data_IF_124580171607
#
_entry.id   IF_124580171607
#
_cell.length_a   1.000
_cell.length_b   1.000
_cell.length_c   1.000
_cell.angle_alpha   90.00
_cell.angle_beta   90.00
_cell.angle_gamma   90.00
#
_symmetry.space_group_name_H-M   'P 1'
#
loop_
_entity.id
_entity.type
_entity.pdbx_description
1 polymer ?
#
# COMPACT_ATOMS: atom_id res chain seq x y z
N UNK A 1 -9.76 17.84 53.40
CA UNK A 1 -9.71 17.53 51.77
C UNK A 1 -10.98 17.91 50.94
N UNK A 2 -11.27 19.24 50.07
CA UNK A 2 -12.10 19.55 49.76
C UNK A 2 -12.52 18.35 48.00
N UNK A 3 -13.29 17.88 47.51
CA UNK A 3 -13.95 17.39 46.26
C UNK A 3 -13.77 18.58 45.49
N UNK A 4 -13.26 17.68 44.30
CA UNK A 4 -12.96 18.59 42.86
C UNK A 4 -14.90 18.65 42.76
N UNK A 5 -15.19 19.72 42.22
CA UNK A 5 -16.79 20.18 41.22
C UNK A 5 -17.29 19.54 40.57
N UNK A 6 -16.26 19.13 39.74
CA UNK A 6 -16.52 17.96 38.48
C UNK A 6 -14.97 17.20 38.29
N UNK A 7 -15.66 15.50 39.23
CA UNK A 7 -15.00 14.49 39.49
C UNK A 7 -14.80 13.55 37.92
N UNK A 8 -15.80 13.75 37.14
CA UNK A 8 -15.72 13.68 35.92
C UNK A 8 -15.58 14.31 34.49
N UNK A 9 -14.95 15.57 34.74
CA UNK A 9 -14.48 16.19 33.65
C UNK A 9 -13.46 15.66 33.09
N UNK A 10 -13.19 14.13 32.92
CA UNK A 10 -12.26 13.62 32.09
C UNK A 10 -12.35 14.36 30.53
N UNK A 11 -11.11 15.22 30.38
CA UNK A 11 -10.73 15.23 29.05
C UNK A 11 -11.00 14.03 28.39
N UNK A 12 -11.84 14.17 27.67
CA UNK A 12 -11.66 12.93 26.32
C UNK A 12 -10.00 12.87 26.08
N UNK A 13 -9.64 11.90 26.30
CA UNK A 13 -8.12 11.32 26.27
C UNK A 13 -8.72 11.03 24.09
N UNK A 14 -8.28 12.37 23.70
CA UNK A 14 -7.68 12.44 22.53
C UNK A 14 -6.93 11.17 22.13
N UNK A 15 -7.35 10.05 21.32
CA UNK A 15 -6.85 9.04 20.77
C UNK A 15 -5.85 9.77 20.23
N UNK A 16 -4.37 9.67 20.72
CA UNK A 16 -2.90 10.16 19.34
C UNK A 16 -3.37 9.14 18.36
N UNK A 17 -4.05 10.13 17.59
CA UNK A 17 -3.85 9.22 16.12
C UNK A 17 -2.46 9.44 15.70
N UNK A 18 -1.89 8.35 15.58
CA UNK A 18 -0.50 8.10 15.22
C UNK A 18 0.19 9.14 14.70
N UNK A 19 0.40 10.19 15.03
CA UNK A 19 0.79 11.15 14.51
C UNK A 19 2.17 11.06 13.75
N UNK A 20 2.71 10.37 13.37
CA UNK A 20 4.09 9.78 12.63
C UNK A 20 3.77 8.45 12.31
N UNK A 21 3.05 7.70 12.11
CA UNK A 21 3.76 6.67 11.57
C UNK A 21 3.13 6.98 10.22
N UNK A 22 4.56 7.95 9.36
CA UNK A 22 4.09 7.99 8.22
C UNK A 22 3.65 6.78 7.23
N UNK A 23 1.99 6.99 6.72
CA UNK A 23 1.54 6.23 6.58
C UNK A 23 2.37 5.69 4.98
N UNK A 24 2.96 4.11 4.90
CA UNK A 24 4.13 4.26 3.19
C UNK A 24 2.74 4.88 2.73
N UNK A 25 3.37 5.21 1.93
CA UNK A 25 2.78 5.64 0.56
C UNK A 25 2.55 4.55 -0.74
N UNK A 26 1.44 4.24 -0.48
CA UNK A 26 0.72 2.73 -1.30
C UNK A 26 0.22 2.95 -2.35
N UNK A 27 0.66 2.38 -3.30
CA UNK A 27 -0.37 2.10 -4.58
C UNK A 27 -1.70 1.40 -4.28
N UNK A 28 -2.67 1.97 -4.39
CA UNK A 28 -4.11 1.03 -4.31
C UNK A 28 -4.68 1.07 -5.77
N UNK A 29 -4.84 -0.50 -5.78
CA UNK A 29 -5.61 -0.72 -6.90
C UNK A 29 -6.68 -1.88 -5.88
N UNK A 30 -7.72 -1.97 -7.37
CA UNK A 30 -9.16 -3.18 -6.95
C UNK A 30 -9.04 -3.87 -5.82
N UNK A 31 -7.93 -4.93 -6.12
CA UNK A 31 -7.91 -5.88 -5.12
C UNK A 31 -6.37 -6.48 -4.57
N UNK A 32 -5.54 -5.27 -4.79
CA UNK A 32 -4.33 -5.42 -4.20
C UNK A 32 -3.53 -4.19 -3.97
N UNK A 33 -2.96 -3.64 -2.77
CA UNK A 33 -2.26 -2.68 -2.59
C UNK A 33 -0.66 -2.80 -2.26
N UNK A 34 0.10 -2.26 -2.70
CA UNK A 34 1.37 -2.35 -2.48
C UNK A 34 2.21 -1.02 -2.18
N UNK A 35 3.71 -0.99 -1.38
CA UNK A 35 4.34 0.31 -1.21
C UNK A 35 5.19 0.85 -2.70
N UNK A 36 5.17 2.20 -2.81
CA UNK A 36 5.45 2.61 -3.72
C UNK A 36 7.26 2.30 -4.02
N UNK A 37 7.74 2.32 -3.31
CA UNK A 37 8.96 1.35 -3.20
C UNK A 37 9.26 0.16 -4.53
N UNK A 38 8.16 -0.35 -4.30
CA UNK A 38 8.27 -1.82 -4.94
C UNK A 38 8.06 -1.73 -6.78
N UNK A 39 7.49 -0.17 -6.83
CA UNK A 39 6.82 0.27 -8.24
C UNK A 39 9.19 -0.31 -9.12
N UNK A 40 10.21 -0.14 -8.21
CA UNK A 40 11.35 -0.18 -8.94
C UNK A 40 11.59 -1.45 -9.15
N UNK A 41 11.04 -2.32 -8.73
CA UNK A 41 10.99 -4.00 -8.66
C UNK A 41 10.33 -4.48 -9.48
N UNK A 42 8.96 -3.59 -10.61
CA UNK A 42 8.02 -3.96 -11.62
C UNK A 42 8.92 -4.62 -12.72
N UNK A 43 8.91 -5.58 -13.04
CA UNK A 43 9.96 -6.39 -14.04
C UNK A 43 9.04 -6.75 -15.17
N UNK A 44 7.77 -7.40 -15.17
CA UNK A 44 6.73 -6.72 -16.74
C UNK A 44 5.64 -7.08 -16.03
N UNK A 45 4.43 -5.99 -16.79
CA UNK A 45 3.15 -6.21 -16.64
C UNK A 45 2.60 -6.72 -17.86
N UNK A 46 1.79 -8.21 -17.76
CA UNK A 46 1.39 -8.68 -18.69
C UNK A 46 -0.25 -8.76 -18.98
N UNK A 47 -1.08 -8.24 -19.89
CA UNK A 47 -2.37 -8.60 -19.94
C UNK A 47 -2.72 -10.27 -19.84
N UNK A 48 -3.59 -10.45 -19.19
CA UNK A 48 -3.61 -12.32 -19.01
C UNK A 48 -5.51 -12.51 -19.56
N UNK A 49 -6.39 -11.81 -18.94
CA UNK A 49 -7.95 -11.80 -19.96
C UNK A 49 -8.66 -10.05 -19.83
N UNK A 50 -9.60 -10.44 -20.53
CA UNK A 50 -10.31 -8.85 -20.32
C UNK A 50 -10.91 -8.29 -19.00
N UNK A 51 -10.19 -7.13 -18.89
CA UNK A 51 -9.98 -6.70 -17.49
C UNK A 51 -9.37 -7.51 -16.07
N UNK A 52 -8.21 -7.87 -16.64
CA UNK A 52 -7.34 -8.30 -15.62
C UNK A 52 -5.79 -8.87 -16.24
N UNK A 53 -4.49 -7.99 -14.85
CA UNK A 53 -3.12 -7.80 -15.41
C UNK A 53 -2.59 -8.71 -14.03
N UNK A 54 -1.67 -9.61 -14.83
CA UNK A 54 -0.57 -9.65 -13.94
C UNK A 54 0.80 -8.73 -13.90
N UNK A 55 0.88 -8.15 -13.24
CA UNK A 55 2.24 -7.73 -12.37
C UNK A 55 3.33 -8.88 -11.76
N UNK A 56 4.33 -9.16 -12.70
CA UNK A 56 5.71 -9.45 -11.86
C UNK A 56 6.54 -8.40 -11.59
N UNK A 57 7.39 -9.14 -10.35
CA UNK A 57 7.67 -8.03 -9.00
C UNK A 57 9.40 -9.16 -9.35
N UNK A 58 10.67 -8.75 -9.45
CA UNK A 58 11.88 -9.69 -9.27
C UNK A 58 12.29 -8.65 -8.02
N UNK A 59 12.26 -8.68 -6.96
CA UNK A 59 12.92 -8.47 -5.82
C UNK A 59 14.27 -8.78 -5.58
N UNK A 60 15.30 -8.07 -5.16
CA UNK A 60 16.54 -8.01 -4.59
C UNK A 60 16.51 -9.18 -3.92
N UNK A 61 16.98 -10.35 -3.69
CA UNK A 61 17.48 -10.96 -2.47
C UNK A 61 18.94 -10.75 -2.00
N UNK A 62 19.01 -10.97 -0.91
CA UNK A 62 21.04 -11.28 -0.59
C UNK A 62 21.54 -11.85 -1.00
N UNK A 63 22.51 -11.81 -2.05
CA UNK A 63 23.45 -12.70 -2.40
C UNK A 63 23.20 -12.54 -4.47
N UNK A 64 22.59 -11.83 -4.74
CA UNK A 64 22.14 -11.39 -6.09
C UNK A 64 21.24 -12.79 -6.66
N UNK A 65 20.34 -13.52 -5.82
CA UNK A 65 18.97 -14.03 -6.05
C UNK A 65 17.92 -13.10 -6.06
N UNK A 66 17.09 -13.35 -6.93
CA UNK A 66 15.65 -12.49 -7.19
C UNK A 66 14.94 -13.47 -6.96
N UNK A 67 14.05 -13.04 -5.94
CA UNK A 67 12.43 -13.49 -5.53
C UNK A 67 11.49 -12.74 -6.94
N UNK A 68 10.74 -14.09 -7.57
CA UNK A 68 9.90 -13.33 -8.52
C UNK A 68 8.23 -13.52 -7.79
N UNK A 69 7.42 -12.35 -7.19
CA UNK A 69 6.75 -12.74 -7.10
C UNK A 69 5.51 -12.13 -8.72
N UNK A 70 4.38 -12.79 -8.18
CA UNK A 70 3.69 -12.62 -8.94
C UNK A 70 2.44 -12.25 -8.52
N UNK A 71 1.83 -11.03 -9.17
CA UNK A 71 0.60 -10.39 -8.56
C UNK A 71 -0.49 -10.32 -9.53
N UNK A 72 -2.07 -10.50 -9.31
CA UNK A 72 -3.31 -10.63 -10.00
C UNK A 72 -3.65 -9.89 -10.11
N UNK A 73 -4.18 -8.47 -10.82
CA UNK A 73 -4.68 -7.37 -10.61
C UNK A 73 -6.06 -7.25 -11.36
N UNK A 74 -7.08 -7.58 -10.52
CA UNK A 74 -8.87 -6.87 -11.31
C UNK A 74 -8.77 -5.94 -12.17
N UNK A 75 -8.23 -5.13 -12.89
CA UNK A 75 -8.13 -4.35 -13.88
C UNK A 75 -7.78 -4.67 -14.90
N UNK A 76 -7.73 -3.71 -15.93
CA UNK A 76 -7.42 -3.42 -16.92
C UNK A 76 -6.02 -2.92 -17.41
N UNK A 77 -5.39 -3.60 -18.46
CA UNK A 77 -3.92 -3.36 -18.85
C UNK A 77 -3.83 -1.49 -18.79
N UNK A 78 -4.71 -1.19 -19.71
CA UNK A 78 -4.43 0.25 -20.10
C UNK A 78 -4.40 1.03 -18.65
N UNK A 79 -5.50 0.87 -18.00
CA UNK A 79 -5.77 1.15 -16.72
C UNK A 79 -4.81 1.35 -15.84
N UNK A 80 -3.84 -0.33 -15.31
CA UNK A 80 -2.90 -0.92 -14.91
C UNK A 80 -1.69 0.35 -14.88
N UNK A 81 -1.47 0.02 -16.48
CA UNK A 81 -0.41 1.12 -16.79
C UNK A 81 -0.43 2.66 -16.50
N UNK A 82 -1.93 3.33 -16.41
CA UNK A 82 -2.32 4.45 -16.33
C UNK A 82 -1.96 4.62 -14.59
N UNK A 83 -2.24 4.18 -14.17
CA UNK A 83 -1.82 4.34 -12.46
C UNK A 83 -0.74 4.17 -12.50
N UNK A 84 0.32 3.35 -12.56
CA UNK A 84 1.54 2.92 -12.78
C UNK A 84 2.36 4.24 -13.07
N UNK A 85 1.90 4.59 -14.28
CA UNK A 85 2.76 5.79 -14.89
C UNK A 85 2.89 7.40 -14.31
N UNK A 86 1.38 7.41 -13.40
CA UNK A 86 0.88 8.64 -12.86
C UNK A 86 1.49 8.86 -11.38
N UNK A 87 2.58 7.61 -11.08
CA UNK A 87 3.06 7.66 -9.60
C UNK A 87 4.68 7.96 -10.05
#
# INVERSE_FOLDING_TARGET
>A
MRPRKYPYSGRRKRQERPADVTLPDLVVLPNVSFRKELIKHVYTVTRYHDGCTIIRFRIPRFLGTYDEQKVEVKLSYEETLKILNNL
#
